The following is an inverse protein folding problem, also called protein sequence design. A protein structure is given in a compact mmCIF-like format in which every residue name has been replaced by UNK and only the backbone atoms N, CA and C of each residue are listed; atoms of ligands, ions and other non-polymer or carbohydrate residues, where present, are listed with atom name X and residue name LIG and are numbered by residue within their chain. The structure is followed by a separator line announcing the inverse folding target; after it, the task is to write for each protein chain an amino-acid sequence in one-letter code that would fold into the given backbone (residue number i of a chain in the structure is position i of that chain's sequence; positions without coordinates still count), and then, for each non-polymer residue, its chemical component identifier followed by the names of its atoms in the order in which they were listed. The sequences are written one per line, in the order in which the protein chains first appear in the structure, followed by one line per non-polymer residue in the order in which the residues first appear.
data_IF_101324527269
#
_entry.id   IF_101324527269
#
_cell.length_a   1.000
_cell.length_b   1.000
_cell.length_c   1.000
_cell.angle_alpha   90.00
_cell.angle_beta   90.00
_cell.angle_gamma   90.00
#
_symmetry.space_group_name_H-M   'P 1'
#
loop_
_entity.id
_entity.type
_entity.pdbx_description
1 polymer ?
#
# COMPACT_ATOMS: atom_id res chain seq x y z
N UNK A 1 -17.46 -61.82 12.80
CA UNK A 1 -17.88 -60.22 11.97
C UNK A 1 -17.78 -59.18 13.04
N UNK A 2 -16.96 -58.92 13.62
CA UNK A 2 -16.83 -58.18 14.77
C UNK A 2 -15.13 -57.49 14.59
N UNK A 3 -14.20 -57.88 13.77
CA UNK A 3 -12.86 -57.56 13.71
C UNK A 3 -12.86 -56.53 12.21
N UNK A 4 -13.95 -56.53 11.52
CA UNK A 4 -13.97 -55.57 10.54
C UNK A 4 -14.86 -54.27 10.69
N UNK A 5 -15.36 -54.41 11.57
CA UNK A 5 -16.28 -52.96 12.21
C UNK A 5 -15.25 -52.16 13.03
N UNK A 6 -14.14 -52.34 13.67
CA UNK A 6 -12.75 -51.46 14.32
C UNK A 6 -12.04 -50.79 13.32
N UNK A 7 -12.35 -51.26 12.14
CA UNK A 7 -11.30 -50.96 10.87
C UNK A 7 -12.04 -49.75 10.33
N UNK A 8 -13.16 -49.91 10.34
CA UNK A 8 -14.03 -48.86 9.33
C UNK A 8 -14.08 -47.37 10.15
N UNK A 9 -13.67 -47.62 11.69
CA UNK A 9 -13.63 -46.39 12.32
C UNK A 9 -12.75 -45.51 12.56
N UNK A 10 -11.49 -46.11 11.98
CA UNK A 10 -10.21 -45.83 12.29
C UNK A 10 -9.68 -44.83 10.40
N UNK A 11 -10.59 -45.02 9.85
CA UNK A 11 -10.57 -44.61 8.53
C UNK A 11 -11.49 -42.94 8.62
N UNK A 12 -12.12 -42.82 9.49
CA UNK A 12 -13.06 -41.52 9.65
C UNK A 12 -12.30 -39.94 10.25
N UNK A 13 -11.07 -40.31 10.45
CA UNK A 13 -10.33 -39.17 11.53
C UNK A 13 -9.28 -38.58 10.88
N UNK A 14 -9.23 -37.57 10.02
CA UNK A 14 -8.22 -36.65 10.01
C UNK A 14 -8.53 -36.05 8.24
N UNK A 15 -9.61 -34.94 8.32
CA UNK A 15 -9.39 -33.97 7.61
C UNK A 15 -9.81 -32.87 8.53
N UNK A 16 -8.68 -32.93 9.07
CA UNK A 16 -8.50 -31.66 9.53
C UNK A 16 -8.22 -30.80 8.24
N UNK A 17 -8.92 -29.64 7.97
CA UNK A 17 -9.02 -28.97 6.69
C UNK A 17 -8.14 -27.39 7.75
N UNK A 18 -6.90 -27.39 7.14
CA UNK A 18 -5.80 -26.70 7.47
C UNK A 18 -6.95 -25.46 6.92
N UNK A 19 -7.80 -24.83 7.76
CA UNK A 19 -8.51 -23.57 7.24
C UNK A 19 -7.30 -22.74 7.42
N UNK A 20 -6.90 -22.31 6.20
CA UNK A 20 -6.44 -21.14 5.93
C UNK A 20 -7.11 -19.69 6.70
N UNK A 21 -6.22 -18.61 7.43
CA UNK A 21 -6.77 -18.08 7.96
C UNK A 21 -7.35 -16.77 7.42
N UNK A 22 -8.18 -16.61 6.97
CA UNK A 22 -8.72 -15.51 6.31
C UNK A 22 -8.69 -14.04 6.93
N UNK A 23 -8.70 -13.12 6.13
CA UNK A 23 -8.53 -11.60 6.86
C UNK A 23 -9.73 -10.92 6.19
N UNK A 24 -10.21 -10.37 7.16
CA UNK A 24 -11.32 -9.43 6.97
C UNK A 24 -11.30 -8.04 7.82
N UNK A 25 -10.94 -7.04 7.09
CA UNK A 25 -10.23 -5.82 7.72
C UNK A 25 -10.22 -4.80 7.15
N UNK A 26 -11.34 -3.22 7.68
CA UNK A 26 -11.27 -2.12 6.67
C UNK A 26 -10.10 -1.22 7.58
N UNK A 27 -9.13 -0.53 6.79
CA UNK A 27 -8.56 0.17 7.17
C UNK A 27 -9.18 1.82 6.45
N UNK A 28 -9.08 2.65 7.34
CA UNK A 28 -9.09 4.13 6.85
C UNK A 28 -8.30 5.10 7.40
N UNK A 29 -7.41 5.49 6.07
CA UNK A 29 -6.51 6.54 6.38
C UNK A 29 -5.37 6.22 7.21
N UNK A 30 -5.39 4.87 7.45
CA UNK A 30 -3.99 4.45 8.59
C UNK A 30 -2.63 4.31 7.92
N UNK A 31 -1.76 4.02 8.87
CA UNK A 31 -0.29 4.14 8.58
C UNK A 31 -0.56 2.69 7.72
N UNK A 32 0.66 2.70 7.27
CA UNK A 32 1.20 0.89 6.09
C UNK A 32 1.47 0.20 6.84
N UNK A 33 2.44 0.67 8.06
CA UNK A 33 3.22 0.34 9.20
C UNK A 33 1.92 -0.15 10.23
N UNK A 34 1.42 0.72 10.72
CA UNK A 34 0.34 -0.15 11.41
C UNK A 34 -0.91 -1.18 11.06
N UNK A 35 -1.32 -0.75 9.51
CA UNK A 35 -2.01 -1.74 9.00
C UNK A 35 -1.15 -2.75 8.98
N UNK A 36 -0.11 -3.06 8.89
CA UNK A 36 0.99 -4.71 8.89
C UNK A 36 0.70 -5.14 10.09
N UNK A 37 0.96 -4.28 11.26
CA UNK A 37 1.13 -4.49 12.67
C UNK A 37 -0.37 -5.38 13.06
N UNK A 38 -1.42 -4.32 12.81
CA UNK A 38 -2.77 -4.94 12.75
C UNK A 38 -2.76 -6.35 12.25
N UNK A 39 -2.55 -6.65 11.25
CA UNK A 39 -2.22 -7.97 10.30
C UNK A 39 -1.41 -8.88 11.33
N UNK A 40 -0.39 -8.67 11.82
CA UNK A 40 0.61 -9.71 12.26
C UNK A 40 -0.03 -9.65 13.73
N UNK A 41 -0.43 -8.90 14.32
CA UNK A 41 -1.41 -9.53 15.78
C UNK A 41 -2.69 -10.42 15.33
N UNK A 42 -3.45 -10.59 14.35
CA UNK A 42 -4.54 -11.04 14.24
C UNK A 42 -4.34 -12.49 13.69
N UNK A 43 -3.20 -13.33 13.15
CA UNK A 43 -2.83 -14.34 12.60
C UNK A 43 -1.39 -15.03 13.65
N UNK A 44 -1.40 -16.33 13.74
CA UNK A 44 -0.52 -16.74 13.74
C UNK A 44 0.64 -17.99 12.81
N UNK A 45 0.26 -17.66 11.25
CA UNK A 45 0.61 -18.26 10.34
C UNK A 45 2.19 -17.73 9.94
N UNK A 46 2.10 -16.86 10.17
CA UNK A 46 2.82 -15.63 9.07
C UNK A 46 3.82 -14.79 10.14
N UNK A 47 5.00 -14.70 10.24
CA UNK A 47 5.74 -13.64 10.63
C UNK A 47 6.51 -12.50 9.64
N UNK A 48 5.43 -11.41 10.11
CA UNK A 48 5.32 -10.47 9.17
C UNK A 48 6.88 -9.49 9.66
N UNK A 49 8.31 -8.87 8.72
CA UNK A 49 9.20 -8.31 9.00
C UNK A 49 8.93 -7.29 8.46
N UNK A 50 8.88 -5.71 9.12
CA UNK A 50 9.10 -4.25 8.14
C UNK A 50 9.91 -3.39 9.15
N UNK A 51 10.47 -2.67 8.40
CA UNK A 51 10.83 -1.10 9.20
C UNK A 51 9.75 -0.71 9.51
N UNK A 52 9.81 0.03 10.41
CA UNK A 52 8.52 0.73 10.96
C UNK A 52 8.51 2.24 10.27
N UNK A 53 9.30 2.95 10.34
CA UNK A 53 9.62 4.16 9.95
C UNK A 53 9.77 4.25 8.33
N UNK A 54 10.26 3.62 7.60
CA UNK A 54 10.05 3.24 6.11
C UNK A 54 8.75 3.46 5.28
N UNK A 55 7.85 3.02 6.42
CA UNK A 55 6.22 2.52 5.67
C UNK A 55 5.60 3.65 6.80
N UNK A 56 5.60 4.46 7.57
CA UNK A 56 5.18 5.00 7.72
C UNK A 56 3.91 6.44 7.41
N UNK A 57 4.62 6.78 6.56
CA UNK A 57 4.64 8.14 5.85
C UNK A 57 3.59 7.67 4.62
N UNK A 58 2.90 6.12 4.72
CA UNK A 58 2.63 5.79 3.73
C UNK A 58 0.97 5.33 4.29
N UNK A 59 0.05 6.02 4.08
CA UNK A 59 -1.50 5.62 4.26
C UNK A 59 -2.26 5.01 3.33
N UNK A 60 -2.89 4.00 4.06
CA UNK A 60 -3.59 3.36 3.43
C UNK A 60 -5.45 3.30 4.01
N UNK A 61 -5.99 3.14 2.86
CA UNK A 61 -7.18 2.66 2.87
C UNK A 61 -8.03 2.00 1.71
N UNK A 62 -8.56 1.08 2.75
CA UNK A 62 -8.90 -0.54 1.91
C UNK A 62 -10.16 -1.33 3.07
N UNK A 63 -10.65 -1.93 2.21
CA UNK A 63 -11.12 -3.01 2.45
C UNK A 63 -11.16 -4.49 2.32
N UNK A 64 -10.20 -5.24 3.11
CA UNK A 64 -10.26 -6.44 2.87
C UNK A 64 -11.30 -7.44 3.29
N UNK A 65 -11.49 -8.62 2.05
CA UNK A 65 -12.85 -9.27 2.41
C UNK A 65 -12.16 -10.56 2.31
N UNK A 66 -12.47 -11.06 3.32
CA UNK A 66 -12.01 -12.53 3.47
C UNK A 66 -10.31 -13.06 2.47
N UNK A 67 -9.62 -12.32 2.75
CA UNK A 67 -8.59 -12.69 1.78
C UNK A 67 -7.47 -13.25 2.77
N UNK A 68 -6.23 -13.96 1.96
CA UNK A 68 -5.49 -14.80 2.97
C UNK A 68 -4.43 -13.37 3.35
N UNK A 69 -3.04 -13.80 4.04
CA UNK A 69 -2.60 -12.57 4.87
C UNK A 69 -1.12 -11.97 3.45
N UNK A 70 -1.08 -13.04 2.96
CA UNK A 70 -0.45 -12.16 1.76
C UNK A 70 -1.31 -11.51 0.77
N UNK A 71 -2.14 -12.34 0.35
CA UNK A 71 -3.08 -11.06 -0.60
C UNK A 71 -3.34 -9.92 0.05
N UNK A 72 -3.97 -9.78 1.44
CA UNK A 72 -4.34 -8.76 1.71
C UNK A 72 -3.06 -7.56 2.24
N UNK A 73 -1.78 -8.16 1.91
CA UNK A 73 -0.89 -7.49 1.97
C UNK A 73 -0.63 -7.00 0.64
N UNK A 74 -0.27 -7.72 -0.08
CA UNK A 74 -0.23 -7.32 -1.78
C UNK A 74 -1.62 -5.93 -1.95
N UNK A 75 -2.57 -6.41 -1.47
CA UNK A 75 -4.35 -5.34 -1.81
C UNK A 75 -3.33 -4.04 -0.98
N UNK A 76 -2.82 -4.12 0.11
CA UNK A 76 -2.64 -2.87 0.93
C UNK A 76 -1.40 -1.56 0.16
N UNK A 77 0.02 -2.69 -0.11
CA UNK A 77 0.99 -2.03 -1.17
C UNK A 77 0.52 -1.67 -2.41
N UNK A 78 -0.74 -1.86 -3.35
CA UNK A 78 -1.38 -1.32 -4.26
C UNK A 78 -0.04 -0.66 -5.56
N UNK A 79 -0.02 0.59 -5.89
CA UNK A 79 0.70 1.30 -6.32
C UNK A 79 1.92 1.86 -5.87
N UNK A 80 2.04 1.55 -4.18
CA UNK A 80 2.95 2.31 -3.12
C UNK A 80 4.02 1.48 -3.97
N UNK A 81 5.59 2.43 -3.28
CA UNK A 81 6.76 1.87 -4.09
C UNK A 81 7.47 0.69 -2.84
N UNK A 82 6.38 -0.49 -2.15
CA UNK A 82 6.49 -1.22 -1.63
C UNK A 82 6.73 -2.81 -2.28
N UNK A 83 7.75 -3.53 -1.65
CA UNK A 83 7.69 -4.45 -2.10
C UNK A 83 7.70 -6.18 -0.78
N UNK A 84 7.18 -7.07 -1.42
CA UNK A 84 7.02 -8.04 -0.33
C UNK A 84 7.36 -9.43 -0.99
N UNK A 85 8.47 -9.97 -0.17
CA UNK A 85 8.64 -10.97 -0.42
C UNK A 85 8.19 -12.31 0.67
N UNK A 86 8.10 -13.35 0.65
CA UNK A 86 7.42 -14.62 1.03
C UNK A 86 8.40 -15.02 1.00
N UNK A 87 9.22 -16.05 2.25
CA UNK A 87 10.12 -17.66 2.22
C UNK A 87 8.65 -18.22 3.48
N UNK A 88 8.85 -19.26 3.15
CA UNK A 88 8.07 -20.02 4.11
C UNK A 88 6.86 -19.19 4.57
N UNK A 89 6.89 -19.03 5.91
CA UNK A 89 5.77 -18.43 7.06
C UNK A 89 6.47 -17.12 6.83
N UNK A 90 7.48 -16.69 6.61
CA UNK A 90 8.06 -15.57 6.55
C UNK A 90 7.87 -14.22 5.98
N UNK A 91 7.17 -13.43 5.83
CA UNK A 91 6.82 -12.30 4.70
C UNK A 91 7.77 -10.94 5.25
N UNK A 92 8.77 -10.40 4.18
CA UNK A 92 9.07 -9.56 4.51
C UNK A 92 8.63 -8.30 3.80
N UNK A 93 8.38 -7.12 3.90
CA UNK A 93 7.99 -6.06 3.42
C UNK A 93 8.66 -5.14 3.73
N UNK A 94 9.45 -4.16 2.48
CA UNK A 94 10.60 -3.03 2.24
C UNK A 94 9.67 -2.13 1.59
N UNK A 95 10.30 -0.78 1.84
CA UNK A 95 10.26 0.19 0.81
C UNK A 95 11.36 -0.15 -0.14
N UNK A 96 10.90 0.64 -1.49
CA UNK A 96 12.27 0.13 -2.77
C UNK A 96 12.53 1.26 -2.69
N UNK A 97 12.02 2.49 -2.30
CA UNK A 97 12.54 3.64 -2.73
C UNK A 97 12.91 4.62 -1.09
N UNK A 98 14.32 5.03 -1.42
CA UNK A 98 14.35 5.91 -0.06
C UNK A 98 13.55 7.40 -0.06
N UNK A 99 13.00 8.12 0.82
CA UNK A 99 12.48 9.17 0.94
C UNK A 99 13.29 10.49 -0.10
N UNK A 100 14.29 10.44 0.40
CA UNK A 100 15.42 11.39 -0.63
C UNK A 100 14.90 11.34 -1.99
N UNK A 101 14.89 10.01 -2.60
CA UNK A 101 14.76 9.64 -3.90
C UNK A 101 12.98 9.65 -4.27
N UNK A 102 12.23 10.59 -3.77
CA UNK A 102 11.01 10.34 -4.22
C UNK A 102 9.97 11.24 -3.58
N UNK A 103 8.95 12.04 -4.52
CA UNK A 103 8.05 12.98 -4.07
C UNK A 103 6.93 12.52 -3.51
N UNK A 104 6.66 13.28 -2.65
CA UNK A 104 5.13 11.96 -2.29
C UNK A 104 4.27 13.40 -1.50
N UNK A 105 2.46 13.33 -1.96
CA UNK A 105 1.67 14.15 -1.71
C UNK A 105 0.79 13.95 -1.64
N UNK A 106 -0.57 14.70 -1.31
CA UNK A 106 -1.82 14.15 -1.11
C UNK A 106 -2.44 15.61 -2.26
N UNK A 107 -3.19 15.42 -2.90
CA UNK A 107 -3.82 16.55 -3.61
C UNK A 107 -5.60 16.33 -3.47
N UNK A 108 -6.09 17.62 -2.73
CA UNK A 108 -7.36 17.48 -2.72
C UNK A 108 -8.36 18.92 -3.04
N UNK A 109 -9.24 18.69 -3.01
CA UNK A 109 -10.46 19.87 -3.68
C UNK A 109 -10.29 20.90 -2.55
N UNK A 110 -10.96 22.10 -2.90
CA UNK A 110 -11.27 23.52 -1.82
C UNK A 110 -12.36 23.03 -0.70
N UNK A 111 -13.15 21.66 -0.67
CA UNK A 111 -13.74 20.93 0.52
C UNK A 111 -13.11 20.18 0.93
N UNK A 112 -11.30 20.07 1.10
CA UNK A 112 -10.74 18.77 0.91
C UNK A 112 -11.00 18.02 1.09
N UNK A 113 -11.98 17.48 0.12
CA UNK A 113 -11.82 16.10 -0.17
C UNK A 113 -11.01 15.25 -1.29
N UNK A 114 -10.49 14.09 -1.25
CA UNK A 114 -9.05 13.75 -1.86
C UNK A 114 -9.57 13.91 -3.42
N UNK A 115 -8.76 14.49 -4.49
CA UNK A 115 -8.92 14.01 -5.74
C UNK A 115 -8.12 13.12 -6.49
N UNK A 116 -8.77 11.66 -6.42
CA UNK A 116 -8.50 10.41 -7.11
C UNK A 116 -8.30 10.55 -8.76
N UNK A 117 -7.24 9.69 -9.05
CA UNK A 117 -6.59 9.60 -10.41
C UNK A 117 -5.72 10.86 -11.28
N UNK A 118 -5.98 11.88 -10.81
CA UNK A 118 -5.65 12.89 -10.95
C UNK A 118 -3.84 12.89 -11.52
N UNK A 119 -3.48 13.31 -12.52
CA UNK A 119 -2.42 13.13 -12.87
C UNK A 119 -1.17 13.83 -12.17
N UNK A 120 -0.16 13.66 -11.88
CA UNK A 120 0.58 14.36 -11.05
C UNK A 120 1.95 14.23 -12.13
N UNK A 121 2.33 15.39 -13.15
CA UNK A 121 3.86 15.59 -13.24
C UNK A 121 4.93 15.91 -13.15
N UNK A 122 6.03 15.71 -12.64
CA UNK A 122 7.21 16.03 -12.09
C UNK A 122 8.01 17.06 -13.16
N UNK A 123 8.43 18.37 -13.07
CA UNK A 123 8.85 19.04 -13.94
C UNK A 123 10.33 19.95 -13.85
N UNK A 124 11.12 19.89 -14.60
CA UNK A 124 12.00 20.39 -14.41
C UNK A 124 11.98 21.94 -14.22
N UNK A 125 12.39 22.50 -12.90
CA UNK A 125 12.93 23.77 -12.67
C UNK A 125 13.29 24.45 -13.77
N UNK A 126 14.42 24.38 -14.74
CA UNK A 126 14.82 25.20 -15.47
C UNK A 126 14.13 25.01 -16.64
N UNK A 127 13.43 24.37 -17.58
CA UNK A 127 12.77 24.50 -18.74
C UNK A 127 11.59 24.15 -18.63
N UNK A 128 10.86 23.45 -17.25
CA UNK A 128 9.67 22.97 -17.70
C UNK A 128 9.30 21.31 -18.32
N UNK A 129 11.07 21.03 -18.44
CA UNK A 129 10.85 19.72 -19.15
C UNK A 129 9.90 18.52 -18.52
N UNK A 130 9.57 17.87 -18.45
CA UNK A 130 9.03 16.46 -18.31
C UNK A 130 10.14 15.66 -17.65
N UNK A 131 10.07 15.45 -16.23
CA UNK A 131 11.08 14.28 -15.40
C UNK A 131 10.37 13.11 -15.66
N UNK A 132 9.61 12.85 -14.54
CA UNK A 132 8.40 11.95 -14.47
C UNK A 132 7.39 12.27 -14.02
N UNK A 133 6.25 11.24 -13.81
CA UNK A 133 5.08 11.25 -13.70
C UNK A 133 4.16 10.31 -12.81
N UNK A 134 3.31 10.04 -12.30
CA UNK A 134 1.92 9.37 -11.66
C UNK A 134 0.64 9.70 -11.60
N UNK A 135 -0.07 9.25 -11.14
CA UNK A 135 -1.29 9.69 -11.07
C UNK A 135 -1.77 9.14 -8.99
N UNK A 136 -2.67 9.94 -8.80
CA UNK A 136 -3.57 10.07 -7.35
C UNK A 136 -4.20 8.52 -6.91
N UNK A 137 -3.95 7.99 -5.80
CA UNK A 137 -4.89 7.08 -5.70
C UNK A 137 -6.32 7.15 -5.12
N UNK A 138 -7.19 6.54 -4.98
CA UNK A 138 -8.48 6.54 -4.36
C UNK A 138 -8.69 7.49 -2.93
N UNK A 139 -7.17 7.78 -2.29
CA UNK A 139 -7.13 8.98 -0.66
C UNK A 139 -6.97 9.92 -1.40
N UNK A 140 -6.34 10.57 -2.60
CA UNK A 140 -5.79 11.79 -3.45
C UNK A 140 -4.14 11.60 -3.17
N UNK A 141 -3.65 10.56 -3.09
CA UNK A 141 -2.16 10.73 -2.74
C UNK A 141 -1.23 10.05 -3.96
N UNK A 142 0.27 10.57 -3.64
CA UNK A 142 0.76 10.11 -5.20
C UNK A 142 2.04 10.05 -4.17
N UNK A 143 2.76 9.19 -5.31
CA UNK A 143 4.30 8.89 -4.96
C UNK A 143 5.28 8.64 -6.30
N UNK A 144 6.55 9.43 -6.41
CA UNK A 144 6.82 9.62 -7.97
C UNK A 144 8.02 9.61 -7.31
N UNK A 145 9.07 8.25 -8.29
CA UNK A 145 10.27 8.67 -7.92
C UNK A 145 11.21 9.67 -9.01
N UNK A 146 12.09 10.25 -7.81
CA UNK A 146 12.56 11.76 -8.43
C UNK A 146 14.04 12.33 -7.74
N UNK A 147 14.89 11.66 -8.87
CA UNK A 147 16.47 12.00 -8.01
C UNK A 147 16.68 13.56 -8.00
N UNK A 148 15.63 14.35 -8.46
CA UNK A 148 16.45 15.96 -8.79
C UNK A 148 15.98 16.20 -7.55
N UNK A 149 16.60 17.40 -6.76
CA UNK A 149 16.54 17.82 -5.33
C UNK A 149 14.95 19.10 -5.62
N UNK A 150 14.73 19.63 -6.41
CA UNK A 150 13.52 20.36 -6.58
C UNK A 150 13.16 19.86 -8.01
N UNK A 151 11.79 20.27 -7.99
CA UNK A 151 10.51 19.72 -9.00
C UNK A 151 9.38 20.94 -9.15
N UNK A 152 8.96 21.43 -10.54
CA UNK A 152 7.74 22.14 -10.83
C UNK A 152 6.54 20.16 -10.75
N UNK A 153 5.72 20.62 -9.54
CA UNK A 153 4.85 19.62 -9.74
C UNK A 153 3.45 20.04 -10.16
N UNK A 154 3.16 19.91 -11.30
CA UNK A 154 2.19 20.03 -12.53
C UNK A 154 0.72 18.71 -11.51
N UNK A 155 -0.65 19.25 -11.34
CA UNK A 155 -1.36 18.77 -10.81
C UNK A 155 -2.75 18.72 -12.19
N UNK A 156 -3.02 18.03 -13.00
CA UNK A 156 -4.21 17.96 -13.90
C UNK A 156 -5.28 16.83 -13.63
N UNK A 157 -6.71 17.15 -13.43
CA UNK A 157 -7.82 16.34 -13.21
C UNK A 157 -8.73 16.75 -14.43
N UNK A 158 -9.67 15.73 -14.82
CA UNK A 158 -11.12 16.42 -15.12
C UNK A 158 -12.00 16.91 -14.60
N UNK A 159 -12.44 18.45 -14.85
CA UNK A 159 -13.48 19.33 -14.07
C UNK A 159 -12.25 19.98 -13.18
N UNK A 160 -11.13 19.81 -12.66
CA UNK A 160 -10.80 20.96 -11.98
C UNK A 160 -9.21 21.93 -12.87
N UNK A 161 -9.23 23.02 -12.11
CA UNK A 161 -8.41 23.83 -12.96
C UNK A 161 -6.87 23.24 -12.95
N UNK A 162 -5.93 23.31 -14.16
CA UNK A 162 -4.49 22.77 -13.55
C UNK A 162 -4.19 23.82 -12.21
N UNK A 163 -2.81 22.61 -11.54
CA UNK A 163 -2.28 23.21 -10.03
C UNK A 163 -0.75 23.47 -10.93
N UNK A 164 -0.28 24.21 -10.28
CA UNK A 164 1.36 24.17 -10.94
C UNK A 164 2.01 24.74 -9.99
N UNK A 165 3.15 24.61 -9.01
CA UNK A 165 3.87 25.24 -7.98
C UNK A 165 5.14 24.23 -8.13
N UNK A 166 6.60 24.91 -7.67
CA UNK A 166 8.11 24.28 -7.44
C UNK A 166 8.13 23.78 -5.57
N UNK A 167 8.19 22.64 -5.89
CA UNK A 167 8.59 21.92 -4.31
C UNK A 167 9.79 21.03 -4.58
N UNK A 168 10.42 21.44 -3.03
CA UNK A 168 11.56 20.19 -2.73
C UNK A 168 11.32 18.71 -2.64
N UNK A 169 11.97 18.17 -2.99
CA UNK A 169 12.39 16.52 -3.34
C UNK A 169 11.95 16.18 -1.84
N UNK A 170 10.62 15.02 -1.33
CA UNK A 170 10.25 14.66 -0.32
C UNK A 170 8.83 14.68 -0.07
N UNK A 171 8.26 14.77 1.26
CA UNK A 171 6.99 14.71 1.31
C UNK A 171 6.75 16.61 1.31
N UNK A 172 5.21 16.46 0.31
CA UNK A 172 4.65 17.87 0.15
C UNK A 172 3.33 17.84 0.39
N UNK A 173 3.04 18.50 1.88
CA UNK A 173 1.61 18.67 2.14
C UNK A 173 0.61 18.85 0.92
N UNK A 174 -0.97 19.01 1.53
CA UNK A 174 -1.76 18.44 0.53
C UNK A 174 -1.98 20.21 -0.41
N UNK A 175 -2.12 19.63 -1.64
CA UNK A 175 -1.91 20.26 -2.72
C UNK A 175 -3.33 20.62 -3.22
N UNK A 176 -3.95 21.63 -3.05
CA UNK A 176 -5.42 22.50 -3.07
C UNK A 176 -5.64 23.19 -4.70
#
# INVERSE_FOLDING_TARGET
MSKYLISLILLSVISMGVSAQRITRQYNNVSFSAALKDLNARQDKYVINFVYDELEDFKVTKNIKNESVPDAIMNLIGFYPIKMKQVDNIIIVECIQKASNRMMGRIVDTRHQPVDFANVALLNVSDSSLITGGVTNENGQFVIPCEVKKAIVKVSCVGYKTYCNAYRTGEVDAIT
#
